data_IF_931374350492
#
_entry.id   IF_931374350492
#
_cell.length_a   1.000
_cell.length_b   1.000
_cell.length_c   1.000
_cell.angle_alpha   90.00
_cell.angle_beta   90.00
_cell.angle_gamma   90.00
#
_symmetry.space_group_name_H-M   'P 1'
#
loop_
_entity.id
_entity.type
_entity.pdbx_description
1 polymer ?
#
# COMPACT_ATOMS: atom_id res chain seq x y z
N UNK A 1 17.12 50.66 -16.94
CA UNK A 1 15.68 50.54 -16.27
C UNK A 1 15.06 49.06 -16.31
N UNK A 2 14.62 48.56 -15.38
CA UNK A 2 14.03 47.41 -14.98
C UNK A 2 14.35 45.79 -15.85
N UNK A 3 15.48 44.96 -15.41
CA UNK A 3 15.48 43.36 -15.28
C UNK A 3 14.31 43.16 -14.61
N UNK A 4 13.45 42.60 -15.21
CA UNK A 4 11.96 41.65 -14.85
C UNK A 4 12.76 40.16 -14.49
N UNK A 5 13.32 40.08 -12.61
CA UNK A 5 13.27 38.51 -12.65
C UNK A 5 11.57 38.28 -12.68
N UNK A 6 11.48 37.36 -12.86
CA UNK A 6 9.79 35.83 -13.07
C UNK A 6 10.67 35.49 -11.44
N UNK A 7 10.22 35.82 -10.60
CA UNK A 7 10.91 35.00 -9.30
C UNK A 7 9.53 33.49 -9.66
N UNK A 8 10.69 32.89 -9.68
CA UNK A 8 10.12 31.05 -9.34
C UNK A 8 9.51 30.69 -7.99
N UNK A 9 8.76 31.58 -7.61
CA UNK A 9 7.88 30.70 -6.31
C UNK A 9 8.42 29.13 -6.29
N UNK A 10 9.46 29.11 -5.18
CA UNK A 10 9.66 27.57 -4.68
C UNK A 10 8.15 27.49 -4.53
N UNK A 11 7.41 26.28 -5.24
CA UNK A 11 6.08 25.96 -5.16
C UNK A 11 5.93 25.24 -3.89
N UNK A 12 5.14 25.89 -3.41
CA UNK A 12 4.60 25.26 -1.76
C UNK A 12 4.16 24.16 -1.74
N UNK A 13 4.96 23.07 -1.72
CA UNK A 13 4.79 21.68 -1.39
C UNK A 13 3.98 20.98 -0.59
N UNK A 14 2.62 21.23 -1.18
CA UNK A 14 1.20 20.47 -0.34
C UNK A 14 1.51 19.70 0.72
N UNK A 15 1.95 19.62 1.64
CA UNK A 15 2.26 18.38 2.97
C UNK A 15 0.88 17.32 2.59
N UNK A 16 1.09 16.52 2.08
CA UNK A 16 0.28 15.43 1.61
C UNK A 16 0.92 13.70 2.80
N UNK A 17 -0.73 13.48 3.08
CA UNK A 17 -0.46 12.33 3.50
C UNK A 17 -0.75 10.94 2.51
N UNK A 18 0.23 10.12 2.34
CA UNK A 18 0.46 9.11 1.56
C UNK A 18 -0.11 7.98 2.17
N UNK A 19 -0.88 6.48 1.17
CA UNK A 19 -1.36 5.21 1.23
C UNK A 19 -0.70 4.67 0.84
N UNK A 20 0.23 3.86 0.75
CA UNK A 20 0.99 3.13 -0.16
C UNK A 20 0.64 1.48 0.49
N UNK A 21 -0.63 1.09 -0.35
CA UNK A 21 -0.91 -0.59 0.12
C UNK A 21 0.27 -1.50 -0.31
N UNK A 22 0.91 -1.86 0.58
CA UNK A 22 1.89 -3.03 0.61
C UNK A 22 1.45 -4.48 0.86
N UNK A 23 1.84 -5.55 -0.19
CA UNK A 23 1.80 -6.85 -0.05
C UNK A 23 3.15 -7.75 -0.06
N UNK A 24 3.43 -8.77 -0.51
CA UNK A 24 4.30 -9.90 -0.76
C UNK A 24 4.73 -9.58 -2.37
N UNK A 25 3.55 -8.88 -3.15
CA UNK A 25 4.32 -8.81 -4.73
C UNK A 25 4.67 -7.88 -5.10
N UNK A 26 6.07 -8.48 -6.32
CA UNK A 26 6.47 -7.69 -6.97
C UNK A 26 5.80 -5.96 -7.09
N UNK A 27 4.69 -5.87 -7.66
CA UNK A 27 4.29 -4.85 -7.91
C UNK A 27 3.41 -4.07 -6.75
N UNK A 28 3.26 -4.23 -5.27
CA UNK A 28 3.54 -3.68 -4.49
C UNK A 28 5.09 -2.92 -3.79
N UNK A 29 5.70 -3.70 -4.16
CA UNK A 29 7.37 -3.30 -4.02
C UNK A 29 7.79 -2.17 -5.14
N UNK A 30 7.16 -2.42 -6.56
CA UNK A 30 7.59 -1.42 -7.16
C UNK A 30 6.82 -0.09 -7.07
N UNK A 31 5.62 -0.40 -6.41
CA UNK A 31 4.68 1.20 -6.23
C UNK A 31 5.47 2.05 -4.76
N UNK A 32 5.64 1.33 -4.05
CA UNK A 32 6.76 1.86 -3.46
C UNK A 32 7.65 2.93 -3.76
N UNK A 33 8.93 1.75 -4.21
CA UNK A 33 9.99 2.36 -4.71
C UNK A 33 9.97 3.67 -5.65
N UNK A 34 8.58 3.69 -6.68
CA UNK A 34 8.33 4.88 -7.65
C UNK A 34 8.35 5.66 -6.47
N UNK A 35 7.26 5.71 -5.42
CA UNK A 35 6.97 6.59 -4.31
C UNK A 35 8.00 7.26 -3.97
N UNK A 36 9.41 6.24 -3.36
CA UNK A 36 9.90 6.57 -2.68
C UNK A 36 11.04 7.67 -3.55
N UNK A 37 11.31 7.51 -5.12
CA UNK A 37 12.17 7.95 -5.97
C UNK A 37 11.64 8.76 -6.83
N UNK A 38 10.42 9.22 -7.21
CA UNK A 38 9.85 10.04 -7.51
C UNK A 38 8.70 11.17 -7.41
N UNK A 39 7.87 10.89 -6.14
CA UNK A 39 7.22 11.58 -5.47
C UNK A 39 7.45 12.14 -4.12
N UNK A 40 7.95 11.46 -3.37
CA UNK A 40 8.40 11.76 -1.91
C UNK A 40 9.08 12.76 -1.96
N UNK A 41 8.62 13.90 -1.15
CA UNK A 41 9.28 15.25 -0.25
C UNK A 41 9.02 15.12 0.81
N UNK A 42 9.70 16.09 1.77
CA UNK A 42 9.72 16.45 2.84
C UNK A 42 8.61 16.90 3.41
N UNK A 43 8.10 16.28 4.58
CA UNK A 43 6.74 16.93 5.13
C UNK A 43 5.67 16.15 4.78
N UNK A 44 5.90 15.07 3.75
CA UNK A 44 4.69 13.78 3.32
C UNK A 44 4.50 12.91 4.48
N UNK A 45 3.65 12.61 4.82
CA UNK A 45 3.51 11.29 5.78
C UNK A 45 3.07 10.29 4.82
N UNK A 46 3.55 9.17 4.90
CA UNK A 46 3.13 7.67 4.60
C UNK A 46 2.67 6.84 5.52
N UNK A 47 1.96 6.48 5.51
CA UNK A 47 0.98 5.16 5.80
C UNK A 47 1.21 3.85 4.73
N UNK A 48 2.20 2.86 5.17
CA UNK A 48 1.74 1.74 4.43
C UNK A 48 0.82 0.69 5.07
N UNK A 49 0.25 0.06 4.12
CA UNK A 49 -0.69 -0.61 4.84
C UNK A 49 -0.91 -1.82 4.00
N UNK A 50 -1.12 -3.49 4.77
CA UNK A 50 -1.10 -4.42 4.47
C UNK A 50 -2.21 -4.92 4.96
N UNK A 51 -3.47 -5.86 3.71
CA UNK A 51 -4.50 -6.77 3.84
C UNK A 51 -3.71 -8.19 4.02
N UNK A 52 -4.11 -8.92 5.33
CA UNK A 52 -3.59 -9.68 5.37
C UNK A 52 -4.92 -10.65 4.78
N UNK A 53 -4.79 -11.43 4.04
CA UNK A 53 -5.56 -12.42 3.49
C UNK A 53 -5.18 -13.35 4.15
N UNK A 54 -5.41 -14.50 4.99
CA UNK A 54 -4.62 -15.74 5.27
C UNK A 54 -5.91 -16.63 4.58
N UNK A 55 -5.48 -18.04 3.97
CA UNK A 55 -5.97 -19.10 3.43
C UNK A 55 -7.44 -19.39 3.98
N UNK A 56 -7.49 -19.52 5.36
CA UNK A 56 -8.63 -19.45 6.34
C UNK A 56 -9.16 -18.36 7.08
N UNK A 57 -10.42 -18.33 7.16
CA UNK A 57 -10.71 -16.89 8.25
C UNK A 57 -11.22 -17.77 9.42
N UNK A 58 -11.65 -17.14 10.60
CA UNK A 58 -11.91 -17.43 11.81
C UNK A 58 -13.31 -18.37 11.29
N UNK A 59 -14.07 -17.92 10.56
CA UNK A 59 -15.32 -18.65 10.12
C UNK A 59 -15.58 -20.07 9.60
N UNK A 60 -14.11 -20.41 8.93
CA UNK A 60 -13.52 -21.62 8.25
C UNK A 60 -13.24 -22.82 9.32
N UNK A 61 -12.94 -22.08 10.40
CA UNK A 61 -11.94 -23.39 11.81
C UNK A 61 -12.58 -24.31 11.65
N UNK A 62 -14.63 -23.76 11.89
CA UNK A 62 -15.09 -24.89 11.88
C UNK A 62 -15.22 -26.15 10.62
N UNK A 63 -14.49 -26.08 9.87
CA UNK A 63 -14.50 -26.58 8.65
C UNK A 63 -13.10 -27.74 8.08
N UNK A 64 -12.17 -27.21 9.00
CA UNK A 64 -10.76 -27.30 8.56
C UNK A 64 -10.06 -27.71 10.19
N UNK A 65 -8.84 -28.99 9.74
CA UNK A 65 -8.13 -29.59 10.79
C UNK A 65 -7.74 -28.29 11.30
N UNK A 66 -7.96 -28.15 12.80
CA UNK A 66 -7.53 -27.44 13.93
C UNK A 66 -5.67 -27.03 13.92
N UNK A 67 -5.17 -28.07 13.77
CA UNK A 67 -3.70 -27.79 13.30
C UNK A 67 -3.63 -27.61 12.25
N UNK A 68 -3.91 -27.89 10.62
CA UNK A 68 -3.94 -27.29 9.83
C UNK A 68 -4.38 -25.62 10.20
N UNK A 69 -5.34 -25.11 10.38
CA UNK A 69 -5.57 -23.84 10.42
C UNK A 69 -4.58 -23.13 11.55
N UNK A 70 -4.09 -23.42 12.48
CA UNK A 70 -3.32 -22.75 13.58
C UNK A 70 -2.12 -22.60 12.65
N UNK A 71 -1.72 -23.78 11.68
CA UNK A 71 -0.22 -23.31 10.84
C UNK A 71 -0.56 -22.35 9.88
N UNK A 72 -1.50 -22.65 9.36
CA UNK A 72 -1.67 -21.57 8.38
C UNK A 72 -2.03 -19.61 8.85
N UNK A 73 -2.37 -19.84 10.23
CA UNK A 73 -2.82 -18.89 10.76
C UNK A 73 -1.38 -17.87 10.97
N UNK A 74 -0.41 -19.02 11.72
CA UNK A 74 1.00 -18.90 12.09
C UNK A 74 1.76 -18.29 11.03
N UNK A 75 1.57 -18.64 9.93
CA UNK A 75 2.38 -18.78 9.20
C UNK A 75 1.97 -17.11 8.46
N UNK A 76 0.78 -16.98 8.37
CA UNK A 76 -0.05 -15.81 7.69
C UNK A 76 0.28 -14.17 9.07
N UNK A 77 0.38 -14.75 10.12
CA UNK A 77 1.35 -13.81 10.78
C UNK A 77 2.71 -13.04 10.97
N UNK A 78 3.38 -14.65 10.74
CA UNK A 78 5.04 -14.82 10.35
C UNK A 78 5.07 -13.91 8.93
N UNK A 79 4.83 -14.15 8.08
CA UNK A 79 4.77 -13.31 7.08
C UNK A 79 4.58 -11.65 6.97
N UNK A 80 3.41 -11.39 7.68
CA UNK A 80 3.09 -10.29 7.94
C UNK A 80 3.91 -9.19 8.51
N UNK A 81 4.76 -10.16 9.62
CA UNK A 81 5.88 -9.13 10.66
C UNK A 81 6.45 -9.23 9.96
N UNK A 82 7.05 -9.83 9.06
CA UNK A 82 8.56 -10.05 8.07
C UNK A 82 8.22 -8.91 7.05
N UNK A 83 7.00 -9.14 6.11
CA UNK A 83 6.92 -7.93 5.34
C UNK A 83 6.91 -6.84 5.65
N UNK A 84 6.23 -6.10 7.65
CA UNK A 84 6.71 -4.94 8.15
C UNK A 84 7.94 -4.47 8.47
N UNK A 85 8.40 -5.31 8.91
CA UNK A 85 9.71 -5.08 9.07
C UNK A 85 10.54 -4.84 8.20
N UNK A 86 10.67 -5.76 6.64
CA UNK A 86 11.16 -5.31 5.50
C UNK A 86 10.85 -3.84 5.09
N UNK A 87 9.65 -3.18 5.19
CA UNK A 87 8.95 -2.01 5.07
C UNK A 87 9.67 -0.88 5.57
N UNK A 88 9.40 -1.53 7.28
CA UNK A 88 9.99 -0.50 8.41
C UNK A 88 11.52 0.01 8.22
N UNK A 89 12.46 -0.75 7.57
CA UNK A 89 14.13 -0.86 7.37
C UNK A 89 13.57 0.22 6.40
N UNK A 90 13.20 -0.15 4.98
CA UNK A 90 13.24 0.45 3.61
C UNK A 90 12.68 2.24 4.19
N UNK A 91 11.51 2.42 5.19
CA UNK A 91 11.15 3.90 5.55
C UNK A 91 12.03 4.49 5.86
N UNK A 92 12.70 3.59 6.96
CA UNK A 92 14.20 4.30 7.87
C UNK A 92 15.38 5.00 6.87
N UNK A 93 16.04 3.73 6.06
CA UNK A 93 16.81 3.86 4.77
C UNK A 93 17.02 5.35 3.98
N UNK A 94 15.08 5.48 3.33
CA UNK A 94 14.75 6.59 3.16
C UNK A 94 14.31 8.15 3.75
N UNK A 95 14.17 8.09 4.81
CA UNK A 95 14.15 8.85 6.46
C UNK A 95 12.77 9.54 6.03
N UNK A 96 11.79 8.59 5.87
CA UNK A 96 10.48 8.97 5.61
C UNK A 96 9.07 8.57 6.49
N UNK A 97 8.80 9.54 7.17
CA UNK A 97 8.20 9.60 8.87
C UNK A 97 6.88 8.75 8.26
N UNK A 98 6.36 8.16 9.05
CA UNK A 98 5.49 7.59 8.79
C UNK A 98 5.05 5.95 9.26
N UNK A 99 3.76 5.74 9.68
CA UNK A 99 3.22 3.97 9.91
C UNK A 99 2.91 3.09 9.13
N UNK A 100 3.17 1.94 9.66
CA UNK A 100 3.39 0.89 8.75
C UNK A 100 1.67 -0.21 9.66
N UNK A 101 0.96 -0.32 9.17
CA UNK A 101 -0.32 -0.86 9.62
C UNK A 101 -0.70 -2.43 9.32
N UNK A 102 -1.41 -3.17 9.34
CA UNK A 102 -1.60 -4.06 9.02
C UNK A 102 -3.31 -4.53 9.48
N UNK A 103 -4.12 -5.35 8.32
CA UNK A 103 -5.39 -5.69 8.94
C UNK A 103 -5.69 -7.54 7.95
N UNK A 104 -6.21 -8.13 8.82
CA UNK A 104 -7.01 -9.40 8.79
C UNK A 104 -8.18 -9.05 8.17
N UNK A 105 -8.41 -9.48 6.71
CA UNK A 105 -9.57 -8.87 5.86
C UNK A 105 -10.09 -9.98 4.72
N UNK A 106 -10.92 -10.50 4.36
CA UNK A 106 -11.41 -10.58 3.07
C UNK A 106 -11.90 -9.90 2.07
N UNK A 107 -11.99 -8.93 2.40
CA UNK A 107 -12.53 -7.24 1.54
C UNK A 107 -11.32 -6.47 1.74
N UNK A 108 -10.35 -6.91 1.30
CA UNK A 108 -9.00 -5.50 0.79
C UNK A 108 -9.48 -4.41 0.24
N UNK A 109 -9.99 -4.52 -0.47
CA UNK A 109 -10.32 -3.13 -1.62
C UNK A 109 -11.41 -2.19 -0.60
N UNK A 110 -12.19 -2.55 -0.25
CA UNK A 110 -12.64 -2.60 1.25
C UNK A 110 -11.77 -1.63 2.06
N UNK A 111 -11.24 -2.16 2.98
CA UNK A 111 -10.38 -2.13 3.85
C UNK A 111 -9.56 -0.86 3.56
N UNK A 112 -8.95 -0.86 2.22
CA UNK A 112 -8.07 -0.42 1.94
C UNK A 112 -8.59 1.37 1.60
N UNK A 113 -9.96 1.23 0.65
CA UNK A 113 -11.15 2.69 1.01
C UNK A 113 -10.73 3.57 2.33
N UNK A 114 -11.52 2.37 3.34
CA UNK A 114 -11.93 3.01 4.80
C UNK A 114 -10.80 3.49 5.56
N UNK A 115 -9.68 2.78 5.11
CA UNK A 115 -8.46 3.26 5.74
C UNK A 115 -7.74 4.69 5.49
N UNK A 116 -8.05 4.88 4.18
CA UNK A 116 -8.05 5.94 3.52
C UNK A 116 -8.73 7.41 4.15
N UNK A 117 -10.03 6.76 4.12
CA UNK A 117 -10.87 7.69 4.59
C UNK A 117 -10.91 8.33 6.00
N UNK A 118 -10.30 6.83 6.96
CA UNK A 118 -10.17 7.50 8.47
C UNK A 118 -9.17 7.93 8.93
N UNK A 119 -8.11 7.61 7.77
CA UNK A 119 -6.79 8.40 7.85
C UNK A 119 -6.99 10.03 7.19
N UNK A 120 -7.45 10.20 6.66
CA UNK A 120 -7.54 11.73 5.52
C UNK A 120 -6.62 11.44 4.53
N UNK A 121 -6.09 10.49 3.79
CA UNK A 121 -5.24 10.37 2.91
C UNK A 121 -5.84 11.21 1.93
N UNK A 122 -4.12 11.97 0.97
CA UNK A 122 -4.53 12.75 0.00
C UNK A 122 -4.43 11.91 -1.18
N UNK A 123 -3.72 10.71 -1.16
CA UNK A 123 -3.19 9.81 -2.22
C UNK A 123 -3.01 8.52 -1.95
N UNK A 124 -3.56 7.27 -2.25
CA UNK A 124 -3.75 5.79 -2.70
C UNK A 124 -2.51 5.89 -3.64
N UNK A 125 -1.66 4.90 -2.85
CA UNK A 125 -0.63 4.38 -3.96
C UNK A 125 -0.55 2.66 -4.44
N UNK A 126 -0.92 2.31 -5.00
CA UNK A 126 -1.36 0.54 -5.18
C UNK A 126 -0.10 0.03 -6.40
N UNK A 127 0.05 -1.29 -6.36
CA UNK A 127 0.12 -1.86 -7.24
C UNK A 127 -0.76 -2.55 -8.44
N UNK A 128 -0.23 -2.74 -9.55
CA UNK A 128 -1.68 -3.22 -10.58
C UNK A 128 -2.36 -4.48 -10.51
N UNK A 129 -1.48 -5.30 -9.84
CA UNK A 129 -1.96 -7.03 -9.28
C UNK A 129 -1.06 -6.97 -8.14
N UNK A 130 -2.10 -8.04 -7.22
CA UNK A 130 -1.31 -8.87 -5.50
C UNK A 130 -0.89 -10.43 -6.42
N UNK A 131 -0.59 -11.28 -5.43
CA UNK A 131 0.35 -12.51 -5.25
C UNK A 131 -0.69 -13.58 -6.11
N UNK A 132 -2.12 -12.97 -6.23
CA UNK A 132 -3.14 -14.02 -6.91
C UNK A 132 -3.22 -14.39 -8.46
N UNK A 133 -2.74 -13.03 -9.30
CA UNK A 133 -3.61 -12.76 -9.92
C UNK A 133 -3.32 -13.09 -11.52
N UNK A 134 -4.61 -13.36 -12.35
CA UNK A 134 -4.56 -14.30 -13.66
C UNK A 134 -3.84 -12.97 -15.09
N UNK A 135 -2.91 -13.94 -15.86
CA UNK A 135 -2.29 -13.25 -16.58
C UNK A 135 -2.84 -12.44 -17.55
N UNK A 136 -4.08 -12.39 -17.58
CA UNK A 136 -5.36 -11.88 -18.74
C UNK A 136 -6.12 -10.81 -18.51
N UNK A 137 -5.58 -10.26 -17.32
CA UNK A 137 -6.46 -9.09 -16.62
C UNK A 137 -5.17 -7.90 -16.85
N UNK A 138 -5.86 -6.71 -17.59
CA UNK A 138 -4.71 -5.66 -16.88
C UNK A 138 -4.89 -5.09 -15.24
N UNK A 139 -5.70 -5.24 -14.75
CA UNK A 139 -5.66 -4.85 -13.40
C UNK A 139 -5.84 -5.79 -12.16
N UNK A 140 -5.94 -5.94 -10.63
CA UNK A 140 -6.69 -6.77 -10.70
C UNK A 140 -7.76 -6.25 -9.61
N UNK A 141 -8.33 -7.33 -8.89
CA UNK A 141 -9.61 -6.95 -8.38
C UNK A 141 -9.46 -5.54 -6.94
N UNK A 142 -8.75 -6.05 -6.35
CA UNK A 142 -8.32 -4.94 -5.32
C UNK A 142 -7.86 -3.79 -5.92
N UNK A 143 -7.25 -3.23 -7.16
CA UNK A 143 -6.58 -2.29 -7.79
C UNK A 143 -7.74 -1.39 -7.94
N UNK A 144 -8.77 -2.63 -9.17
CA UNK A 144 -10.05 -1.91 -9.64
C UNK A 144 -11.11 -1.25 -8.40
N UNK A 145 -11.10 -2.42 -7.52
CA UNK A 145 -12.15 -1.89 -6.40
C UNK A 145 -11.43 -0.51 -5.76
N UNK A 146 -10.35 -0.16 -5.32
CA UNK A 146 -9.87 1.04 -5.24
C UNK A 146 -10.06 1.99 -6.23
N UNK A 147 -9.95 1.76 -7.31
CA UNK A 147 -9.89 3.13 -8.07
C UNK A 147 -11.42 3.27 -8.27
N UNK A 148 -12.39 2.65 -8.40
CA UNK A 148 -14.00 3.25 -8.71
C UNK A 148 -14.48 4.04 -6.83
N UNK A 149 -13.71 3.40 -5.78
CA UNK A 149 -14.17 3.92 -4.72
C UNK A 149 -13.59 4.69 -4.10
N UNK A 150 -12.14 5.13 -4.22
CA UNK A 150 -11.53 5.80 -3.10
C UNK A 150 -12.23 7.03 -3.36
N UNK A 151 -12.01 8.20 -2.37
CA UNK A 151 -12.79 9.34 -2.00
C UNK A 151 -11.18 10.78 -2.65
N UNK A 152 -10.08 9.77 -2.73
CA UNK A 152 -8.87 10.65 -2.95
C UNK A 152 -8.40 10.13 -4.06
N UNK A 153 -7.25 11.02 -4.87
CA UNK A 153 -6.80 10.38 -5.63
C UNK A 153 -5.65 8.98 -6.04
N UNK A 154 -5.72 8.04 -6.60
CA UNK A 154 -5.40 6.86 -7.20
C UNK A 154 -4.04 7.10 -7.94
N UNK A 155 -3.15 6.35 -7.64
CA UNK A 155 -1.58 6.37 -8.28
C UNK A 155 -1.86 4.45 -8.22
N UNK A 156 -1.75 3.91 -9.77
CA UNK A 156 -1.57 2.90 -9.96
C UNK A 156 -0.51 2.28 -10.69
N UNK A 157 0.52 2.00 -9.91
CA UNK A 157 2.00 1.31 -10.46
C UNK A 157 1.94 0.09 -11.02
N UNK A 158 2.37 0.02 -12.66
CA UNK A 158 2.18 -1.03 -13.45
C UNK A 158 3.55 -1.51 -13.83
N UNK A 159 4.61 -0.67 -13.06
CA UNK A 159 5.80 -0.64 -13.71
C UNK A 159 6.20 -2.03 -12.95
N UNK A 160 7.46 -3.32 -13.65
CA UNK A 160 7.93 -4.17 -12.84
C UNK A 160 9.42 -4.04 -11.86
N UNK A 161 9.37 -4.28 -10.54
CA UNK A 161 10.48 -4.08 -10.10
C UNK A 161 11.84 -5.08 -11.16
N UNK A 162 12.42 -4.79 -11.86
CA UNK A 162 13.14 -4.96 -12.77
C UNK A 162 14.42 -6.15 -11.56
#
# INVERSE_FOLDING_TARGET
MATSAVATAAADSHKMKVLICIDESQWAAAAFEFYCNSLHKDGHEVVCFHCIHPPFYPGDASNVNPHVYQLAAKEAITKAEELEKKYAQKMKEKKMPGTITARLTNEPGYEIVKKAEADKIDLIIIGTRGLGTLKRTLLGSVSHYVLHHAHCPVLVCNHKHE
#
